data_IF_838731490500
#
_entry.id   IF_838731490500
#
_cell.length_a   1.000
_cell.length_b   1.000
_cell.length_c   1.000
_cell.angle_alpha   90.00
_cell.angle_beta   90.00
_cell.angle_gamma   90.00
#
_symmetry.space_group_name_H-M   'P 1'
#
loop_
_entity.id
_entity.type
_entity.pdbx_description
1 polymer ?
#
# COMPACT_ATOMS: atom_id res chain seq x y z
N UNK A 1 12.37 -13.88 18.85
CA UNK A 1 11.25 -13.90 17.77
C UNK A 1 9.61 -13.60 17.88
N UNK A 2 9.61 -15.21 18.76
CA UNK A 2 8.34 -15.68 19.24
C UNK A 2 7.30 -14.80 20.31
N UNK A 3 8.21 -13.97 20.76
CA UNK A 3 7.57 -13.16 22.09
C UNK A 3 6.39 -12.27 21.16
N UNK A 4 7.72 -11.28 20.07
CA UNK A 4 7.14 -10.41 19.28
C UNK A 4 6.18 -10.72 17.92
N UNK A 5 6.03 -11.62 18.05
CA UNK A 5 5.23 -11.96 17.06
C UNK A 5 3.82 -12.73 17.24
N UNK A 6 2.19 -12.07 16.90
CA UNK A 6 1.21 -12.92 17.53
C UNK A 6 1.32 -14.45 16.44
N UNK A 7 0.73 -15.18 17.21
CA UNK A 7 0.35 -16.88 17.01
C UNK A 7 -0.14 -16.28 15.28
N UNK A 8 -0.93 -15.58 15.28
CA UNK A 8 -2.07 -15.48 13.80
C UNK A 8 -1.17 -15.20 12.94
N UNK A 9 0.02 -14.57 13.09
CA UNK A 9 1.19 -14.07 11.74
C UNK A 9 1.89 -14.61 10.81
N UNK A 10 1.11 -15.75 10.49
CA UNK A 10 1.66 -17.21 9.74
C UNK A 10 2.87 -16.48 8.66
N UNK A 11 2.71 -15.52 8.01
CA UNK A 11 3.59 -14.62 7.26
C UNK A 11 4.98 -14.61 7.77
N UNK A 12 4.99 -13.91 8.91
CA UNK A 12 6.43 -13.32 9.45
C UNK A 12 6.84 -14.61 9.95
N UNK A 13 5.80 -15.65 10.85
CA UNK A 13 6.12 -16.73 11.23
C UNK A 13 7.88 -17.64 10.47
N UNK A 14 6.96 -17.77 9.68
CA UNK A 14 7.50 -18.67 8.08
C UNK A 14 8.60 -18.19 7.98
N UNK A 15 8.65 -16.50 7.66
CA UNK A 15 10.03 -16.37 7.17
C UNK A 15 11.02 -16.42 8.35
N UNK A 16 10.33 -15.88 9.64
CA UNK A 16 11.63 -15.88 10.88
C UNK A 16 12.20 -17.59 10.63
N UNK A 17 11.22 -18.26 10.93
CA UNK A 17 11.60 -19.77 10.83
C UNK A 17 12.83 -20.14 9.44
N UNK A 18 12.39 -19.67 8.07
CA UNK A 18 13.16 -19.52 7.25
C UNK A 18 14.64 -19.05 7.28
N UNK A 19 14.72 -17.71 7.45
CA UNK A 19 16.25 -17.21 8.19
C UNK A 19 16.43 -17.92 8.96
N UNK A 20 16.01 -18.75 10.05
CA UNK A 20 16.88 -19.13 11.04
C UNK A 20 17.42 -20.41 10.38
N UNK A 21 16.66 -21.27 9.33
CA UNK A 21 16.98 -22.53 8.66
C UNK A 21 18.18 -22.36 7.86
N UNK A 22 17.97 -21.25 7.26
CA UNK A 22 19.04 -20.43 5.88
C UNK A 22 20.32 -20.70 6.62
N UNK A 23 20.32 -19.45 7.81
CA UNK A 23 21.27 -18.81 8.29
C UNK A 23 21.96 -19.83 9.36
N UNK A 24 20.92 -20.66 9.76
CA UNK A 24 21.63 -21.41 11.56
C UNK A 24 21.71 -19.91 12.40
N UNK A 25 21.26 -19.18 12.16
CA UNK A 25 21.17 -17.42 13.66
C UNK A 25 19.91 -17.47 13.67
N UNK A 26 19.55 -17.05 14.82
CA UNK A 26 18.12 -16.53 15.46
C UNK A 26 17.74 -15.21 14.26
N UNK A 27 17.06 -14.94 13.90
CA UNK A 27 16.19 -14.12 13.07
C UNK A 27 16.28 -12.76 14.03
N UNK A 28 15.63 -12.51 15.47
CA UNK A 28 16.19 -11.33 15.98
C UNK A 28 17.20 -11.35 16.28
N UNK A 29 18.32 -12.10 16.10
CA UNK A 29 20.07 -11.25 16.53
C UNK A 29 20.17 -10.39 15.49
N UNK A 30 19.68 -10.88 13.90
CA UNK A 30 20.16 -10.50 12.92
C UNK A 30 19.24 -9.05 12.95
N UNK A 31 18.44 -9.11 12.99
CA UNK A 31 17.36 -7.60 13.32
C UNK A 31 18.02 -6.74 14.19
N UNK A 32 19.13 -7.36 15.51
CA UNK A 32 19.62 -6.48 16.38
C UNK A 32 20.81 -5.93 16.23
N UNK A 33 21.70 -6.64 15.27
CA UNK A 33 23.23 -6.19 14.80
C UNK A 33 22.71 -5.17 13.73
N UNK A 34 21.68 -5.30 12.82
CA UNK A 34 20.88 -4.30 11.88
C UNK A 34 20.59 -3.12 12.24
N UNK A 35 20.20 -2.82 13.89
CA UNK A 35 19.55 -1.85 14.73
C UNK A 35 20.63 -1.22 15.53
N UNK A 36 21.69 -1.92 15.56
CA UNK A 36 22.83 -1.87 16.49
C UNK A 36 23.97 -0.65 15.56
N UNK A 37 24.36 -0.67 14.12
CA UNK A 37 24.81 -0.16 12.94
C UNK A 37 24.99 1.16 13.13
N UNK A 38 25.35 2.21 12.98
CA UNK A 38 25.32 3.69 12.81
C UNK A 38 24.72 4.21 11.96
N UNK A 39 23.55 5.18 12.48
CA UNK A 39 22.43 5.38 11.68
C UNK A 39 21.67 4.35 11.54
N UNK A 40 21.10 3.52 12.29
CA UNK A 40 19.87 2.38 12.61
C UNK A 40 19.28 2.88 13.31
N UNK A 41 18.56 2.09 13.35
CA UNK A 41 17.23 2.57 14.74
C UNK A 41 15.62 1.60 14.51
N UNK A 42 14.62 2.02 15.01
CA UNK A 42 13.53 0.98 15.30
C UNK A 42 13.02 0.52 13.71
N UNK A 43 13.13 0.84 12.75
CA UNK A 43 12.89 0.50 11.41
C UNK A 43 13.70 -0.32 10.93
N UNK A 44 15.13 -0.60 11.20
CA UNK A 44 16.05 -1.35 11.02
C UNK A 44 17.27 -0.52 10.83
N UNK A 45 18.40 -0.95 10.28
CA UNK A 45 19.89 -0.56 9.58
C UNK A 45 19.64 0.91 8.79
N UNK A 46 20.85 1.21 8.91
CA UNK A 46 20.89 3.00 8.50
C UNK A 46 19.98 2.79 7.13
N UNK A 47 19.93 3.97 6.54
CA UNK A 47 19.81 4.58 5.04
C UNK A 47 21.33 4.14 4.00
N UNK A 48 20.76 3.79 2.92
CA UNK A 48 21.86 3.42 2.25
C UNK A 48 22.78 4.33 1.62
N UNK A 49 22.46 5.45 1.26
CA UNK A 49 22.97 6.89 1.36
C UNK A 49 22.92 7.90 1.98
N UNK A 50 23.82 8.38 2.38
CA UNK A 50 24.04 9.84 3.68
C UNK A 50 23.06 11.09 2.36
N UNK A 51 22.30 11.67 3.38
CA UNK A 51 21.46 12.75 3.16
C UNK A 51 20.66 12.70 2.31
N UNK A 52 19.82 11.13 2.28
CA UNK A 52 18.70 11.24 1.95
C UNK A 52 17.52 11.67 2.08
N UNK A 53 16.75 12.45 1.33
CA UNK A 53 15.27 13.62 1.50
C UNK A 53 14.44 12.61 0.97
N UNK A 54 13.39 12.89 1.82
CA UNK A 54 12.12 11.99 2.32
C UNK A 54 11.03 13.28 1.83
N UNK A 55 10.70 13.42 0.72
CA UNK A 55 9.44 14.19 0.74
C UNK A 55 8.04 13.58 0.98
N UNK A 56 7.23 14.08 2.14
CA UNK A 56 5.65 13.55 2.08
C UNK A 56 4.48 14.62 1.91
N UNK A 57 3.96 14.52 1.09
CA UNK A 57 3.17 15.08 0.34
C UNK A 57 1.76 14.37 1.31
N UNK A 58 0.93 15.68 2.44
CA UNK A 58 0.67 15.07 3.01
C UNK A 58 -1.13 16.19 2.47
N UNK A 59 -2.72 15.42 2.69
CA UNK A 59 -3.57 15.97 2.55
C UNK A 59 -4.58 16.01 3.72
N UNK A 60 -5.58 16.58 3.70
CA UNK A 60 -6.89 16.25 4.97
C UNK A 60 -7.17 15.45 4.12
N UNK A 61 -7.47 14.21 5.41
CA UNK A 61 -8.67 13.14 4.90
C UNK A 61 -9.80 12.98 4.25
N UNK A 62 -10.58 14.08 4.72
CA UNK A 62 -11.81 14.86 4.52
C UNK A 62 -11.15 14.79 2.77
N UNK A 63 -10.78 15.74 2.36
CA UNK A 63 -10.56 15.91 0.92
C UNK A 63 -10.21 15.01 -0.10
N UNK A 64 -9.24 14.48 0.66
CA UNK A 64 -8.17 13.20 0.29
C UNK A 64 -9.49 12.20 -0.31
N UNK A 65 -10.51 11.73 0.64
CA UNK A 65 -11.47 10.21 0.75
C UNK A 65 -12.42 11.27 -0.46
N UNK A 66 -12.76 12.72 -0.63
CA UNK A 66 -13.54 12.86 -1.61
C UNK A 66 -12.88 12.44 -2.84
N UNK A 67 -11.74 12.92 -2.78
CA UNK A 67 -10.83 12.85 -4.42
C UNK A 67 -10.36 11.37 -4.89
N UNK A 68 -9.94 10.66 -3.84
CA UNK A 68 -10.49 9.39 -4.64
C UNK A 68 -11.00 8.55 -4.66
N UNK A 69 -12.20 9.09 -4.54
CA UNK A 69 -13.82 8.56 -5.25
C UNK A 69 -14.09 8.99 -6.34
N UNK A 70 -13.97 10.57 -6.70
CA UNK A 70 -13.84 10.62 -7.78
C UNK A 70 -12.90 10.44 -8.85
N UNK A 71 -11.64 9.60 -7.97
CA UNK A 71 -10.82 9.51 -9.05
C UNK A 71 -11.48 8.00 -9.46
N UNK A 72 -11.98 7.61 -8.40
CA UNK A 72 -12.57 5.81 -9.04
C UNK A 72 -13.28 6.15 -10.12
N UNK A 73 -14.53 7.12 -9.79
CA UNK A 73 -15.48 7.79 -11.11
C UNK A 73 -15.26 7.69 -12.62
N UNK A 74 -14.01 8.58 -12.25
CA UNK A 74 -13.29 8.77 -13.31
C UNK A 74 -12.63 7.82 -13.99
N UNK A 75 -11.86 6.67 -13.41
CA UNK A 75 -11.43 5.48 -14.12
C UNK A 75 -12.31 4.27 -14.44
N UNK A 76 -13.82 4.38 -13.71
CA UNK A 76 -14.74 3.40 -14.40
C UNK A 76 -15.29 4.18 -15.98
N UNK A 77 -14.92 6.20 -15.90
CA UNK A 77 -15.42 6.04 -17.11
C UNK A 77 -14.19 5.91 -18.33
N UNK A 78 -13.18 5.75 -17.90
CA UNK A 78 -12.31 5.55 -18.94
C UNK A 78 -12.04 4.30 -19.30
N UNK A 79 -12.70 3.58 -18.76
CA UNK A 79 -13.10 1.81 -19.32
C UNK A 79 -12.14 1.26 -18.09
N UNK A 80 -11.89 1.30 -16.77
CA UNK A 80 -11.43 -0.03 -16.21
C UNK A 80 -12.29 -1.04 -16.04
N UNK A 81 -13.58 -1.19 -16.17
CA UNK A 81 -14.49 -2.22 -16.50
C UNK A 81 -14.04 -3.19 -17.28
N UNK A 82 -13.71 -2.64 -18.61
CA UNK A 82 -13.50 -3.46 -19.52
C UNK A 82 -11.45 -3.80 -19.27
N UNK A 83 -10.76 -3.24 -19.34
CA UNK A 83 -9.72 -3.73 -18.84
C UNK A 83 -9.36 -4.97 -17.60
N UNK A 84 -10.78 -5.09 -16.80
CA UNK A 84 -10.75 -5.54 -15.83
C UNK A 84 -11.18 -6.69 -16.67
N UNK A 85 -12.82 -7.12 -17.38
CA UNK A 85 -12.69 -8.45 -18.30
C UNK A 85 -11.93 -8.83 -19.46
N UNK A 86 -10.84 -7.91 -19.87
CA UNK A 86 -9.90 -8.28 -20.65
C UNK A 86 -8.58 -9.49 -20.09
N UNK A 87 -8.44 -8.23 -18.54
CA UNK A 87 -7.10 -9.39 -17.59
C UNK A 87 -7.83 -10.89 -17.30
N UNK A 88 -9.27 -10.88 -17.07
CA UNK A 88 -10.03 -11.78 -16.47
C UNK A 88 -9.92 -12.87 -17.60
N UNK A 89 -10.28 -13.02 -18.77
CA UNK A 89 -10.28 -13.58 -19.94
C UNK A 89 -8.56 -14.15 -19.89
N UNK A 90 -7.85 -12.63 -20.65
CA UNK A 90 -6.49 -13.72 -20.80
C UNK A 90 -5.82 -14.09 -19.73
N UNK A 91 -6.07 -14.20 -18.03
CA UNK A 91 -5.24 -14.63 -17.11
C UNK A 91 -5.92 -15.27 -15.94
N UNK A 92 -6.86 -15.46 -15.73
CA UNK A 92 -7.36 -15.53 -14.63
C UNK A 92 -9.13 -16.83 -14.95
N UNK A 93 -9.26 -17.03 -16.33
CA UNK A 93 -10.22 -17.66 -16.25
C UNK A 93 -10.08 -19.26 -16.19
N UNK A 94 -9.18 -19.30 -16.99
CA UNK A 94 -8.13 -20.50 -16.96
C UNK A 94 -7.85 -20.82 -15.42
N UNK A 95 -7.43 -19.85 -14.37
CA UNK A 95 -7.39 -20.12 -12.83
C UNK A 95 -8.43 -20.61 -12.15
N UNK A 96 -9.72 -20.03 -12.60
CA UNK A 96 -10.89 -19.44 -12.35
C UNK A 96 -11.30 -21.77 -12.11
N UNK A 97 -11.58 -22.01 -13.72
CA UNK A 97 -11.87 -23.10 -13.88
C UNK A 97 -10.65 -24.22 -13.10
N UNK A 98 -9.62 -23.84 -13.24
CA UNK A 98 -8.75 -25.42 -12.13
C UNK A 98 -8.53 -24.86 -10.62
N UNK A 99 -9.93 -23.98 -10.20
CA UNK A 99 -10.05 -23.75 -8.73
C UNK A 99 -8.51 -23.32 -7.96
N UNK A 100 -7.39 -23.04 -8.96
CA UNK A 100 -6.57 -22.16 -8.74
C UNK A 100 -5.87 -20.88 -8.33
N UNK A 101 -6.94 -19.93 -7.85
CA UNK A 101 -7.06 -18.58 -7.46
C UNK A 101 -6.45 -18.29 -6.52
N UNK A 102 -5.63 -18.09 -6.45
CA UNK A 102 -4.25 -17.68 -5.49
C UNK A 102 -4.35 -15.96 -5.15
N UNK A 103 -5.26 -15.37 -4.43
CA UNK A 103 -5.39 -14.01 -4.05
C UNK A 103 -4.56 -13.57 -2.81
N UNK A 104 -3.52 -14.99 -2.22
CA UNK A 104 -2.44 -14.25 -1.31
C UNK A 104 -1.59 -14.18 -1.88
N UNK A 105 -1.46 -13.93 -3.73
CA UNK A 105 0.01 -13.87 -4.09
C UNK A 105 -0.16 -13.27 -5.55
N UNK A 106 1.05 -12.32 -6.05
CA UNK A 106 1.24 -11.58 -7.32
C UNK A 106 -0.34 -10.95 -7.43
N UNK A 107 -0.49 -10.58 -8.98
CA UNK A 107 -1.36 -9.21 -9.18
C UNK A 107 -2.68 -9.51 -8.77
N UNK A 108 -3.23 -10.89 -8.59
CA UNK A 108 -4.53 -10.85 -7.60
C UNK A 108 -4.44 -10.20 -5.74
N UNK A 109 -3.64 -9.73 -5.54
CA UNK A 109 -3.43 -8.89 -4.51
C UNK A 109 -4.16 -7.52 -4.70
N UNK A 110 -3.92 -6.84 -5.43
CA UNK A 110 -4.00 -5.51 -6.38
C UNK A 110 -5.53 -5.27 -5.75
N UNK A 111 -5.47 -3.79 -5.54
CA UNK A 111 -6.84 -3.00 -5.04
C UNK A 111 -7.52 -2.58 -6.45
N UNK A 112 -8.54 -3.48 -7.35
CA UNK A 112 -9.33 -3.41 -8.33
C UNK A 112 -10.08 -4.78 -8.60
N UNK A 113 -8.68 -5.63 -8.69
CA UNK A 113 -9.35 -6.66 -9.29
C UNK A 113 -10.25 -7.63 -8.11
N UNK A 114 -9.62 -7.79 -6.75
CA UNK A 114 -10.87 -8.80 -6.28
C UNK A 114 -11.94 -8.09 -5.75
N UNK A 115 -12.20 -7.05 -6.01
CA UNK A 115 -13.26 -6.01 -5.64
C UNK A 115 -14.46 -6.49 -6.67
N UNK A 116 -13.78 -6.75 -8.02
CA UNK A 116 -14.91 -7.30 -9.02
C UNK A 116 -14.86 -8.77 -9.51
N UNK A 117 -14.68 -9.41 -7.95
CA UNK A 117 -14.42 -10.69 -8.90
C UNK A 117 -16.00 -11.53 -9.05
N UNK A 118 -16.64 -11.47 -8.26
CA UNK A 118 -17.84 -12.01 -8.25
C UNK A 118 -18.19 -11.48 -9.63
N UNK A 119 -18.44 -10.42 -10.21
CA UNK A 119 -19.16 -9.87 -11.06
C UNK A 119 -18.12 -10.54 -12.48
N UNK A 120 -16.97 -10.18 -12.11
CA UNK A 120 -15.82 -11.55 -13.59
C UNK A 120 -16.87 -12.62 -13.71
N UNK A 121 -16.87 -13.84 -12.57
CA UNK A 121 -16.89 -14.46 -12.44
C UNK A 121 -18.04 -14.63 -12.98
N UNK A 122 -19.12 -14.37 -13.02
CA UNK A 122 -20.37 -14.39 -12.77
C UNK A 122 -21.06 -15.14 -14.48
N UNK A 123 -21.25 -16.23 -14.63
CA UNK A 123 -21.91 -17.19 -15.65
C UNK A 123 -22.82 -16.21 -16.57
N UNK A 124 -23.15 -17.16 -17.75
CA UNK A 124 -24.29 -16.10 -18.35
C UNK A 124 -25.54 -16.41 -18.21
N UNK A 125 -25.75 -17.72 -17.26
CA UNK A 125 -27.68 -17.43 -17.01
C UNK A 125 -27.56 -16.62 -15.93
N UNK A 126 -26.75 -15.52 -15.12
CA UNK A 126 -27.04 -14.24 -13.92
C UNK A 126 -28.10 -13.69 -14.69
N UNK A 127 -29.06 -13.17 -13.96
CA UNK A 127 -29.85 -12.14 -14.31
C UNK A 127 -29.26 -10.60 -14.45
N UNK A 128 -29.19 -9.86 -15.78
CA UNK A 128 -28.81 -8.78 -15.79
C UNK A 128 -28.95 -7.55 -14.66
N UNK A 129 -30.06 -7.64 -13.61
CA UNK A 129 -30.37 -6.85 -12.66
C UNK A 129 -29.53 -7.55 -11.29
N UNK A 130 -28.88 -8.89 -11.21
CA UNK A 130 -28.14 -9.22 -9.99
C UNK A 130 -26.52 -8.81 -10.63
N UNK A 131 -26.25 -9.03 -12.03
CA UNK A 131 -24.78 -8.63 -12.54
C UNK A 131 -24.66 -7.46 -12.67
N UNK A 132 -25.61 -5.97 -12.08
CA UNK A 132 -25.38 -5.17 -12.30
C UNK A 132 -25.04 -4.52 -10.48
N UNK A 133 -25.64 -5.41 -9.71
CA UNK A 133 -25.79 -5.16 -8.14
C UNK A 133 -24.18 -5.96 -8.20
N UNK A 134 -23.81 -6.51 -8.64
CA UNK A 134 -22.43 -6.91 -8.31
C UNK A 134 -21.23 -6.28 -8.92
N UNK A 135 -21.94 -5.71 -9.66
CA UNK A 135 -21.05 -4.19 -10.24
C UNK A 135 -20.54 -3.17 -9.26
N UNK A 136 -21.70 -2.67 -8.86
CA UNK A 136 -22.38 -1.88 -7.95
C UNK A 136 -21.58 -2.44 -6.88
N UNK A 137 -21.44 -3.17 -6.16
CA UNK A 137 -20.79 -3.69 -4.96
C UNK A 137 -19.45 -3.34 -5.22
N UNK A 138 -19.22 -3.79 -6.42
CA UNK A 138 -17.40 -4.19 -6.67
C UNK A 138 -16.87 -2.36 -6.54
N UNK A 139 -17.71 -1.53 -7.19
CA UNK A 139 -17.29 -0.08 -7.43
C UNK A 139 -17.55 -0.13 -5.69
N UNK A 140 -18.52 -0.21 -5.27
CA UNK A 140 -18.01 0.24 -3.36
C UNK A 140 -16.93 -0.12 -2.94
N UNK A 141 -17.11 -1.29 -3.19
CA UNK A 141 -15.70 -2.02 -2.52
C UNK A 141 -14.35 -1.62 -2.87
N UNK A 142 -14.33 -1.15 -4.27
CA UNK A 142 -13.09 -0.16 -4.91
C UNK A 142 -12.88 1.16 -4.25
N UNK A 143 -13.69 1.53 -3.87
CA UNK A 143 -13.55 2.83 -3.08
C UNK A 143 -13.47 2.56 -2.01
N UNK A 144 -13.95 2.07 -0.95
CA UNK A 144 -14.01 1.59 -0.08
C UNK A 144 -12.29 1.13 0.54
N UNK A 145 -11.92 0.32 -0.38
CA UNK A 145 -10.30 -0.37 -0.10
C UNK A 145 -9.20 1.03 -0.83
N UNK A 146 -9.87 1.24 -1.36
CA UNK A 146 -8.90 2.63 -1.70
C UNK A 146 -8.33 3.46 -0.75
N UNK A 147 -9.53 3.99 -0.07
CA UNK A 147 -9.96 4.83 0.87
C UNK A 147 -8.73 4.21 2.37
N UNK A 148 -9.24 2.58 2.40
CA UNK A 148 -8.57 1.99 3.34
C UNK A 148 -6.87 2.06 3.29
N UNK A 149 -6.52 1.76 2.15
CA UNK A 149 -5.24 1.90 1.73
C UNK A 149 -4.51 3.08 1.96
N UNK A 150 -5.11 4.30 1.52
CA UNK A 150 -4.44 5.77 1.91
C UNK A 150 -4.21 5.91 3.35
N UNK A 151 -5.71 5.64 4.06
CA UNK A 151 -5.51 5.43 5.57
C UNK A 151 -4.24 5.08 6.03
N UNK A 152 -3.90 3.38 5.70
CA UNK A 152 -2.65 2.42 5.73
C UNK A 152 -1.56 3.12 5.68
N UNK A 153 -1.57 3.66 4.28
CA UNK A 153 -0.04 4.40 4.34
C UNK A 153 0.03 5.99 4.88
N UNK A 154 -0.52 6.35 5.48
CA UNK A 154 -0.55 7.57 6.15
C UNK A 154 -0.18 6.99 7.36
N UNK A 155 -0.93 5.87 7.96
CA UNK A 155 -0.57 5.14 9.25
C UNK A 155 1.15 4.56 9.29
N UNK A 156 1.28 4.07 8.13
CA UNK A 156 2.80 4.03 8.44
C UNK A 156 3.87 4.80 8.14
N UNK A 157 3.67 5.82 7.62
CA UNK A 157 4.43 6.88 7.15
C UNK A 157 4.44 7.67 9.02
N UNK A 158 3.49 7.77 9.51
CA UNK A 158 3.51 8.39 11.08
C UNK A 158 3.73 7.25 11.84
N UNK A 159 3.80 6.16 11.94
CA UNK A 159 5.03 5.64 12.69
C UNK A 159 6.24 5.66 12.87
N UNK A 160 6.71 6.79 13.92
CA UNK A 160 7.59 7.36 14.05
C UNK A 160 9.01 6.51 13.23
N UNK A 161 9.60 7.15 12.15
CA UNK A 161 10.89 7.25 11.59
C UNK A 161 11.79 7.19 12.76
N UNK A 162 12.58 6.79 13.82
CA UNK A 162 13.45 7.11 14.89
C UNK A 162 14.05 8.63 14.41
N UNK A 163 13.76 9.13 15.82
CA UNK A 163 14.48 10.68 15.07
C UNK A 163 15.67 11.11 14.61
N UNK A 164 16.93 9.73 14.55
CA UNK A 164 17.67 9.53 14.11
C UNK A 164 17.92 9.27 12.64
N UNK A 165 16.41 8.81 12.25
CA UNK A 165 16.58 8.60 10.56
C UNK A 165 16.14 9.86 9.91
N UNK A 166 15.30 11.53 10.74
CA UNK A 166 14.69 12.27 10.25
C UNK A 166 15.99 13.17 10.35
N UNK A 167 16.91 12.88 11.11
CA UNK A 167 18.20 13.67 11.74
C UNK A 167 19.39 13.70 10.49
N UNK A 168 19.41 12.59 10.20
CA UNK A 168 19.92 12.14 8.95
C UNK A 168 19.73 12.69 7.59
N UNK A 169 17.96 13.37 7.66
CA UNK A 169 17.62 14.48 6.42
C UNK A 169 18.14 16.04 6.73
N UNK A 170 18.78 16.37 5.39
CA UNK A 170 19.02 17.78 6.34
C UNK A 170 17.89 18.91 6.43
N UNK A 171 18.04 20.01 7.66
CA UNK A 171 16.67 20.26 8.75
C UNK A 171 15.79 21.29 7.56
N UNK A 172 15.87 21.31 6.02
CA UNK A 172 14.97 22.25 5.38
C UNK A 172 13.87 21.88 4.73
N UNK A 173 13.57 20.30 4.98
CA UNK A 173 12.44 20.01 4.49
C UNK A 173 11.03 19.31 5.51
N UNK A 174 10.57 19.96 5.95
CA UNK A 174 9.62 19.52 7.18
C UNK A 174 8.23 20.84 6.86
N UNK A 175 6.95 20.53 5.74
CA UNK A 175 5.73 20.95 5.70
C UNK A 175 5.15 20.77 7.05
N UNK A 176 5.13 20.81 8.32
CA UNK A 176 4.30 21.75 9.16
C UNK A 176 3.86 20.17 10.19
N UNK A 177 3.70 20.00 11.34
CA UNK A 177 2.38 19.77 12.25
C UNK A 177 1.45 20.48 11.91
N UNK A 178 1.59 21.48 12.05
CA UNK A 178 0.37 22.33 11.35
C UNK A 178 0.19 23.63 10.17
N UNK A 179 -0.19 23.58 9.12
CA UNK A 179 -0.56 23.97 8.03
C UNK A 179 -1.81 23.27 6.89
N UNK A 180 -2.85 24.13 6.67
CA UNK A 180 -3.87 23.62 5.93
C UNK A 180 -2.74 23.85 4.22
N UNK A 181 -2.45 22.95 3.71
CA UNK A 181 -1.86 23.11 1.70
C UNK A 181 -2.74 22.82 1.12
N UNK A 182 -3.45 24.02 0.35
CA UNK A 182 -4.52 23.78 -1.01
C UNK A 182 -3.27 23.06 -1.49
N UNK A 183 -3.55 22.42 -2.58
CA UNK A 183 -2.70 22.38 -3.95
C UNK A 183 -3.39 22.97 -4.76
N UNK A 184 -2.15 23.73 -5.43
CA UNK A 184 -1.80 24.74 -5.71
C UNK A 184 -0.07 25.29 -6.08
N UNK A 185 -0.13 26.44 -6.34
CA UNK A 185 1.24 27.03 -6.66
C UNK A 185 2.34 26.61 -5.28
N UNK A 186 1.46 26.30 -4.63
CA UNK A 186 2.86 25.87 -3.07
C UNK A 186 3.75 24.83 -2.86
N UNK A 187 3.38 23.59 -3.84
CA UNK A 187 4.08 22.96 -4.23
C UNK A 187 5.40 22.88 -4.96
N UNK A 188 5.81 23.43 -5.99
CA UNK A 188 6.28 23.53 -6.68
C UNK A 188 7.66 24.90 -6.39
N UNK A 189 7.11 25.87 -5.75
CA UNK A 189 8.11 26.71 -5.43
C UNK A 189 8.53 26.46 -3.83
N UNK A 190 8.13 25.48 -2.97
CA UNK A 190 8.48 25.44 -1.79
C UNK A 190 9.79 24.39 -1.81
N UNK A 191 9.47 23.74 -2.60
CA UNK A 191 10.65 22.43 -2.76
C UNK A 191 12.36 23.02 -3.23
N UNK A 192 12.17 24.31 -4.12
CA UNK A 192 13.14 24.92 -4.45
C UNK A 192 14.04 25.92 -3.55
N UNK A 193 13.27 26.45 -2.61
CA UNK A 193 13.86 27.70 -1.73
C UNK A 193 14.39 27.19 -0.50
N UNK A 194 14.81 25.95 -0.69
CA UNK A 194 16.14 25.66 0.54
C UNK A 194 17.19 25.63 0.44
N UNK A 195 17.85 26.56 -1.17
CA UNK A 195 19.37 25.89 -1.42
C UNK A 195 19.87 27.58 -1.60
N UNK A 196 19.91 28.08 -0.11
CA UNK A 196 20.64 29.35 0.26
C UNK A 196 21.21 29.31 1.39
#
# INVERSE_FOLDING_TARGET
MAAMLHPHNVRKIARSLQVHQETGVPHSRLLEEQRAQEGGGGLGGPLRFPHTCIFWLRSNMKDLDERLDKRVDAMLSAGLIDELKEFHRRYNEEKVQENRQDYQHGIFQSIGFKEFHEYLTAGPGVPEEERARMLDRGVEGLKKATRRYARKQNKWVRKPLPEEAWSQCPAGFWTGRDRRFKLGEDCSHTCLRGSG
#
